data_IF_843294292866
#
_entry.id   IF_843294292866
#
_cell.length_a   1.000
_cell.length_b   1.000
_cell.length_c   1.000
_cell.angle_alpha   90.00
_cell.angle_beta   90.00
_cell.angle_gamma   90.00
#
_symmetry.space_group_name_H-M   'P 1'
#
loop_
_entity.id
_entity.type
_entity.pdbx_description
1 polymer ?
#
# COMPACT_ATOMS: atom_id res chain seq x y z
N UNK A 1 18.13 -15.48 -4.73
CA UNK A 1 17.92 -13.95 -5.33
C UNK A 1 16.17 -13.60 -6.45
N UNK A 2 15.09 -13.31 -5.94
CA UNK A 2 13.89 -13.10 -6.73
C UNK A 2 14.19 -11.71 -6.90
N UNK A 3 14.22 -11.61 -9.32
CA UNK A 3 14.38 -10.57 -9.52
C UNK A 3 13.21 -9.55 -8.82
N UNK A 4 13.31 -8.45 -8.35
CA UNK A 4 11.96 -7.95 -8.54
C UNK A 4 11.77 -6.23 -8.88
N UNK A 5 10.26 -5.96 -9.63
CA UNK A 5 10.49 -4.75 -10.67
C UNK A 5 10.35 -3.74 -9.37
N UNK A 6 9.97 -3.67 -8.36
CA UNK A 6 10.16 -2.63 -7.36
C UNK A 6 9.74 -3.23 -5.87
N UNK A 7 10.80 -2.21 -5.36
CA UNK A 7 10.61 -2.28 -3.26
C UNK A 7 10.80 -1.25 -2.68
N UNK A 8 9.59 -1.18 -1.97
CA UNK A 8 9.81 0.38 -0.93
C UNK A 8 10.14 -0.87 0.54
N UNK A 9 10.39 -1.80 0.47
CA UNK A 9 10.80 -2.69 1.86
C UNK A 9 11.69 -2.09 3.35
N UNK A 10 11.20 -2.27 4.24
CA UNK A 10 12.06 -1.60 5.48
C UNK A 10 12.69 -0.39 4.95
N UNK A 11 12.01 0.49 4.46
CA UNK A 11 12.72 1.82 4.07
C UNK A 11 14.05 1.76 2.77
N UNK A 12 14.55 0.19 2.23
CA UNK A 12 15.17 0.45 1.38
C UNK A 12 14.70 -0.12 -0.24
N UNK A 13 14.41 1.63 -0.88
CA UNK A 13 13.62 1.52 -2.15
C UNK A 13 14.60 1.04 -3.60
N UNK A 14 14.52 -0.11 -4.08
CA UNK A 14 14.65 -0.86 -5.16
C UNK A 14 13.73 -0.57 -6.26
N UNK A 15 14.71 0.23 -7.17
CA UNK A 15 13.61 -0.09 -8.47
C UNK A 15 14.25 0.29 -9.73
N UNK A 16 13.70 -1.23 -10.11
CA UNK A 16 14.53 -2.01 -11.99
C UNK A 16 13.51 -1.40 -12.82
N UNK A 17 12.45 -0.92 -12.74
CA UNK A 17 11.56 -0.42 -14.07
C UNK A 17 12.30 0.26 -15.19
N UNK A 18 13.18 1.15 -14.75
CA UNK A 18 13.89 1.64 -15.83
C UNK A 18 15.16 1.11 -16.32
N UNK A 19 16.10 0.03 -16.00
CA UNK A 19 17.18 -0.37 -16.92
C UNK A 19 17.84 -1.31 -16.31
N UNK A 20 18.44 -2.06 -17.00
CA UNK A 20 19.33 -3.18 -17.41
C UNK A 20 19.78 -3.78 -15.89
N UNK A 21 20.07 -4.94 -15.96
CA UNK A 21 20.46 -5.68 -14.44
C UNK A 21 19.28 -5.49 -13.54
N UNK A 22 18.37 -6.78 -12.85
CA UNK A 22 17.72 -6.90 -12.00
C UNK A 22 18.34 -7.02 -10.99
N UNK A 23 18.45 -5.84 -10.01
CA UNK A 23 18.95 -5.47 -8.59
C UNK A 23 18.04 -6.45 -8.06
N UNK A 24 18.63 -7.57 -7.42
CA UNK A 24 18.18 -8.54 -6.42
C UNK A 24 18.36 -7.63 -4.59
N UNK A 25 16.47 -8.53 -4.59
CA UNK A 25 16.41 -7.81 -2.93
C UNK A 25 16.53 -8.96 -1.85
N UNK A 26 17.22 -9.04 -1.27
CA UNK A 26 17.23 -9.33 -0.25
C UNK A 26 15.87 -8.77 1.01
N UNK A 27 14.99 -8.73 0.87
CA UNK A 27 14.44 -8.24 1.30
C UNK A 27 14.00 -8.64 2.57
N UNK A 28 14.61 -9.74 3.14
CA UNK A 28 13.87 -10.62 4.06
C UNK A 28 12.61 -10.66 4.03
N UNK A 29 11.76 -10.78 3.26
CA UNK A 29 10.48 -10.53 2.11
C UNK A 29 10.09 -12.02 2.24
N UNK A 30 9.01 -12.38 2.19
CA UNK A 30 8.51 -14.38 2.28
C UNK A 30 8.59 -14.63 0.75
N UNK A 31 9.12 -15.49 -0.09
CA UNK A 31 9.86 -15.77 -1.32
C UNK A 31 8.47 -16.40 -1.50
N UNK A 32 7.43 -17.09 -1.03
CA UNK A 32 6.30 -17.48 -1.00
C UNK A 32 5.39 -17.41 -0.26
N UNK A 33 4.08 -17.25 -0.40
CA UNK A 33 3.02 -17.11 0.95
C UNK A 33 2.00 -18.62 0.53
N UNK A 34 2.55 -19.68 1.59
CA UNK A 34 2.13 -20.81 1.65
C UNK A 34 3.26 -21.50 0.44
N UNK A 35 1.97 -22.35 -0.47
CA UNK A 35 2.39 -23.19 -2.12
C UNK A 35 2.71 -22.00 -3.23
N UNK A 36 2.35 -20.77 -2.85
CA UNK A 36 2.25 -20.11 -3.92
C UNK A 36 3.08 -18.92 -3.61
N UNK A 37 3.66 -18.33 -5.53
CA UNK A 37 4.23 -17.10 -5.69
C UNK A 37 3.43 -16.04 -5.66
N UNK A 38 3.73 -15.31 -5.44
CA UNK A 38 3.09 -13.77 -4.99
C UNK A 38 3.69 -13.04 -6.27
N UNK A 39 2.83 -12.16 -6.76
CA UNK A 39 2.89 -11.01 -7.89
C UNK A 39 3.54 -9.52 -7.35
N UNK A 40 2.89 -9.61 -5.95
CA UNK A 40 2.75 -8.34 -5.18
C UNK A 40 2.50 -8.21 -4.33
N UNK A 41 3.38 -7.60 -2.72
CA UNK A 41 3.27 -7.85 -1.95
C UNK A 41 2.81 -6.07 -1.07
N UNK A 42 2.00 -6.24 -0.01
CA UNK A 42 1.80 -4.73 0.36
C UNK A 42 1.66 -4.88 1.81
N UNK A 43 2.55 -4.14 2.73
CA UNK A 43 1.73 -4.33 4.19
C UNK A 43 2.89 -2.88 5.26
N UNK A 44 2.50 -2.87 6.13
CA UNK A 44 3.02 -2.03 7.12
C UNK A 44 4.80 -1.25 6.96
N UNK A 45 5.62 -2.35 6.25
CA UNK A 45 7.18 -2.04 5.89
C UNK A 45 7.43 -1.50 4.30
N UNK A 46 6.46 -1.53 3.90
CA UNK A 46 6.41 -0.81 2.32
C UNK A 46 5.69 -2.38 1.40
N UNK A 47 5.86 -1.90 0.26
CA UNK A 47 5.61 -2.96 -1.14
C UNK A 47 6.74 -3.36 -1.72
N UNK A 48 6.43 -5.19 -2.25
CA UNK A 48 6.89 -5.42 -3.15
C UNK A 48 6.49 -5.58 -4.36
N UNK A 49 6.71 -5.75 -5.54
CA UNK A 49 6.09 -5.81 -6.78
C UNK A 49 7.53 -6.63 -7.11
N UNK A 50 7.11 -7.98 -7.67
CA UNK A 50 7.85 -8.96 -8.13
C UNK A 50 7.52 -9.33 -9.77
N UNK A 51 6.28 -8.92 -10.29
CA UNK A 51 6.02 -8.73 -11.78
C UNK A 51 5.57 -6.97 -11.36
N UNK A 52 5.98 -6.72 -13.05
CA UNK A 52 5.53 -5.42 -13.99
C UNK A 52 4.17 -5.56 -13.64
N UNK A 53 3.29 -6.96 -13.93
CA UNK A 53 1.98 -6.77 -14.36
C UNK A 53 1.39 -6.60 -12.80
N UNK A 54 1.45 -6.21 -11.58
CA UNK A 54 0.63 -6.02 -11.13
C UNK A 54 0.17 -5.34 -10.64
N UNK A 55 -1.52 -5.43 -10.72
CA UNK A 55 -2.24 -4.08 -9.81
C UNK A 55 -2.07 -3.53 -8.84
N UNK A 56 -1.32 -2.15 -8.88
CA UNK A 56 -0.98 -1.75 -7.75
C UNK A 56 -2.34 -0.68 -6.66
N UNK A 57 -2.98 -0.63 -7.54
CA UNK A 57 -4.32 -0.07 -6.96
C UNK A 57 -4.88 -0.89 -6.69
N UNK A 58 -5.15 -2.34 -7.15
CA UNK A 58 -6.22 -3.27 -6.58
C UNK A 58 -5.59 -3.70 -4.97
N UNK A 59 -4.40 -3.96 -5.19
CA UNK A 59 -3.60 -4.49 -3.77
C UNK A 59 -3.52 -3.46 -2.45
N UNK A 60 -3.77 -1.82 -2.74
CA UNK A 60 -4.03 -0.79 -1.96
C UNK A 60 -5.58 -1.00 -1.29
N UNK A 61 -6.36 -0.92 -2.43
CA UNK A 61 -7.27 -1.28 -2.23
C UNK A 61 -7.98 -2.82 -0.81
N UNK A 62 -6.78 -3.45 -1.28
CA UNK A 62 -7.50 -4.77 -0.70
C UNK A 62 -6.75 -4.42 0.78
N UNK A 63 -5.94 -3.79 0.53
CA UNK A 63 -4.70 -3.48 2.01
C UNK A 63 -5.47 -2.87 2.72
N UNK A 64 -6.35 -1.88 2.32
CA UNK A 64 -7.21 -1.14 2.94
C UNK A 64 -8.67 -1.18 3.79
N UNK A 65 -9.26 -2.21 2.61
CA UNK A 65 -10.11 -3.16 3.59
C UNK A 65 -9.69 -4.24 4.51
N UNK A 66 -8.51 -4.80 4.58
CA UNK A 66 -7.69 -5.53 6.09
C UNK A 66 -7.76 -4.74 6.63
N UNK A 67 -7.06 -3.38 6.77
CA UNK A 67 -6.73 -2.30 7.51
C UNK A 67 -7.93 -1.96 8.74
N UNK A 68 -9.19 -1.58 7.32
CA UNK A 68 -10.33 -1.35 8.03
C UNK A 68 -10.89 -2.47 9.01
N UNK A 69 -10.66 -3.76 9.02
CA UNK A 69 -11.30 -5.26 9.83
C UNK A 69 -10.51 -5.07 11.15
N UNK A 70 -9.14 -4.36 11.10
CA UNK A 70 -8.16 -4.08 12.00
C UNK A 70 -8.50 -2.91 13.31
N UNK A 71 -9.51 -1.66 12.49
CA UNK A 71 -9.32 -0.51 12.94
C UNK A 71 -10.51 -1.09 14.22
N UNK A 72 -9.98 -0.36 15.76
CA UNK A 72 -10.94 -0.56 16.51
C UNK A 72 -11.69 0.60 16.79
N UNK A 73 -12.26 1.28 15.84
CA UNK A 73 -13.33 2.21 15.75
C UNK A 73 -13.10 3.49 17.07
N UNK A 74 -11.84 3.29 18.30
CA UNK A 74 -11.91 4.79 18.71
C UNK A 74 -11.92 5.89 18.60
N UNK A 75 -11.39 5.99 17.14
CA UNK A 75 -10.75 7.65 16.66
C UNK A 75 -11.41 7.88 15.28
N UNK A 76 -12.54 8.72 14.98
CA UNK A 76 -13.42 8.71 13.74
C UNK A 76 -12.62 8.96 12.89
N UNK A 77 -11.58 9.63 12.88
CA UNK A 77 -10.48 10.21 11.62
C UNK A 77 -9.99 9.13 11.23
N UNK A 78 -9.60 8.01 11.91
CA UNK A 78 -8.80 6.66 11.38
C UNK A 78 -10.18 5.68 11.04
N UNK A 79 -11.19 5.29 11.43
CA UNK A 79 -11.89 4.52 10.77
C UNK A 79 -12.69 5.19 9.35
N UNK A 80 -13.21 6.62 9.57
CA UNK A 80 -13.51 7.82 8.18
C UNK A 80 -12.67 7.38 7.25
N UNK A 81 -11.57 8.23 7.73
CA UNK A 81 -10.29 8.22 6.66
C UNK A 81 -10.29 6.92 5.82
N UNK A 82 -9.63 5.54 6.39
CA UNK A 82 -9.61 4.44 5.78
C UNK A 82 -10.87 3.76 4.77
N UNK A 83 -12.68 4.36 5.52
CA UNK A 83 -13.43 4.05 4.59
C UNK A 83 -13.25 5.40 3.56
N UNK A 84 -13.04 6.48 3.39
CA UNK A 84 -12.83 7.63 2.60
C UNK A 84 -11.72 7.13 1.42
N UNK A 85 -10.69 6.60 1.41
CA UNK A 85 -9.85 6.00 0.79
C UNK A 85 -9.88 5.33 0.02
N UNK A 86 -10.55 4.10 1.00
CA UNK A 86 -11.23 2.91 0.27
C UNK A 86 -12.26 3.12 -1.42
N UNK A 87 -12.79 4.55 -1.13
CA UNK A 87 -13.84 4.65 -1.58
C UNK A 87 -13.32 5.30 -3.28
N UNK A 88 -12.42 5.95 -2.50
CA UNK A 88 -11.72 7.01 -3.59
C UNK A 88 -10.80 5.52 -4.88
N UNK A 89 -9.88 4.75 -3.99
CA UNK A 89 -9.57 3.78 -4.84
C UNK A 89 -10.20 2.74 -5.46
N UNK A 90 -11.92 2.70 -4.85
CA UNK A 90 -12.78 2.11 -5.91
C UNK A 90 -12.88 2.97 -6.85
N UNK A 91 -13.36 3.97 -6.87
CA UNK A 91 -13.43 4.89 -8.38
C UNK A 91 -12.19 5.02 -9.31
N UNK A 92 -11.47 5.07 -8.51
CA UNK A 92 -10.01 4.93 -9.51
C UNK A 92 -9.79 3.62 -10.49
N UNK A 93 -10.08 2.60 -9.68
CA UNK A 93 -10.09 1.52 -10.45
C UNK A 93 -11.07 0.93 -11.02
N UNK A 94 -12.28 1.89 -11.05
CA UNK A 94 -13.58 1.45 -11.77
C UNK A 94 -13.45 2.41 -13.13
N UNK A 95 -11.99 3.22 -13.32
CA UNK A 95 -12.27 4.41 -14.51
C UNK A 95 -12.98 5.83 -14.30
N UNK A 96 -13.50 5.60 -12.92
CA UNK A 96 -14.08 6.89 -12.48
C UNK A 96 -13.44 8.99 -11.54
N UNK A 97 -11.75 7.82 -11.56
CA UNK A 97 -11.25 8.78 -10.60
C UNK A 97 -10.57 9.89 -11.67
N UNK A 98 -10.81 11.29 -10.78
CA UNK A 98 -10.14 12.97 -11.39
C UNK A 98 -8.90 12.52 -10.34
N UNK A 99 -7.84 13.63 -11.51
CA UNK A 99 -6.80 13.97 -11.36
C UNK A 99 -6.74 14.57 -9.29
N UNK A 100 -7.91 15.38 -9.15
CA UNK A 100 -7.98 15.79 -7.69
C UNK A 100 -7.84 14.51 -6.42
N UNK A 101 -8.55 13.37 -7.27
CA UNK A 101 -8.36 12.44 -6.05
C UNK A 101 -7.22 11.81 -5.37
N UNK A 102 -6.30 12.69 -6.16
CA UNK A 102 -4.71 12.04 -5.67
C UNK A 102 -4.27 12.74 -5.14
N UNK A 103 -4.69 14.06 -4.51
CA UNK A 103 -4.34 15.64 -3.57
C UNK A 103 -5.25 14.81 -2.99
N UNK A 104 -6.42 14.15 -2.51
CA UNK A 104 -7.34 14.03 -1.89
C UNK A 104 -6.77 12.97 -0.77
N UNK A 105 -6.30 12.14 -1.70
CA UNK A 105 -5.94 10.42 -1.06
C UNK A 105 -5.28 11.35 -0.11
N UNK A 106 -3.72 11.72 -0.71
CA UNK A 106 -2.71 12.47 -0.30
C UNK A 106 -2.90 13.25 1.52
N UNK A 107 -4.23 14.14 1.23
CA UNK A 107 -4.32 14.97 2.08
C UNK A 107 -5.06 14.33 3.50
N UNK A 108 -5.88 13.03 2.95
CA UNK A 108 -6.61 12.22 4.01
C UNK A 108 -5.74 11.59 4.77
N UNK A 109 -4.40 10.77 3.86
CA UNK A 109 -3.30 9.79 4.43
C UNK A 109 -2.80 10.93 5.71
N UNK A 110 -2.30 11.95 5.07
CA UNK A 110 -2.04 12.87 6.12
C UNK A 110 -2.94 12.79 7.61
N UNK A 111 -3.73 13.60 7.28
CA UNK A 111 -4.62 13.39 8.43
C UNK A 111 -5.14 12.33 9.25
N UNK A 112 -4.68 11.46 8.77
CA UNK A 112 -4.92 9.54 9.31
C UNK A 112 -3.60 9.30 10.05
N UNK A 113 -2.08 10.09 9.67
CA UNK A 113 -1.27 9.73 9.89
C UNK A 113 -0.83 10.70 11.05
N UNK A 114 -1.07 11.76 11.15
CA UNK A 114 -1.46 12.90 11.95
C UNK A 114 -2.32 13.17 13.38
N UNK A 115 -3.39 13.02 13.13
CA UNK A 115 -4.63 12.68 14.04
C UNK A 115 -4.49 11.31 14.85
N UNK A 116 -4.53 10.23 14.34
CA UNK A 116 -4.43 9.22 14.99
C UNK A 116 -4.25 8.82 16.30
N UNK A 117 -5.17 8.33 17.29
CA UNK A 117 -4.95 7.93 18.69
C UNK A 117 -3.67 6.95 18.70
N UNK A 118 -4.06 6.04 17.85
CA UNK A 118 -2.62 5.05 18.14
C UNK A 118 -1.62 4.51 16.49
N UNK A 119 -0.68 4.01 16.95
CA UNK A 119 0.10 3.75 15.67
C UNK A 119 -0.24 2.71 15.04
N UNK A 120 -1.11 2.59 14.99
CA UNK A 120 -1.96 1.43 13.89
C UNK A 120 -2.50 2.76 13.17
N UNK A 121 -3.48 3.28 13.38
CA UNK A 121 -4.10 4.69 12.36
C UNK A 121 -2.58 5.27 12.20
N UNK A 122 -1.74 6.02 12.86
CA UNK A 122 -1.01 6.85 12.36
C UNK A 122 0.02 6.77 11.45
N UNK A 123 0.39 5.15 11.60
CA UNK A 123 1.35 4.87 10.39
C UNK A 123 0.55 3.43 9.93
N UNK A 124 0.30 1.88 9.95
CA UNK A 124 0.21 1.04 9.51
C UNK A 124 -1.40 0.73 8.71
N UNK A 125 -2.26 1.51 9.03
CA UNK A 125 -3.26 1.81 8.51
C UNK A 125 -3.29 2.70 7.00
N UNK A 126 -2.54 3.05 6.89
CA UNK A 126 -2.25 4.21 5.43
C UNK A 126 -1.27 4.34 5.19
N UNK A 127 -0.15 4.18 5.79
CA UNK A 127 1.46 4.53 4.90
C UNK A 127 1.77 3.63 3.74
N UNK A 128 1.35 2.55 3.45
CA UNK A 128 1.81 1.92 2.40
C UNK A 128 0.84 2.28 0.86
N UNK A 129 -0.20 3.22 1.62
CA UNK A 129 -1.05 3.90 0.07
C UNK A 129 -0.29 5.46 -0.36
N UNK A 130 0.61 5.86 0.83
CA UNK A 130 1.78 7.36 0.07
C UNK A 130 3.03 6.60 -0.58
#
# INVERSE_FOLDING_TARGET
MSAVSFSSWNGKIVDNRAGKAAKAVDAGVPKMLGDKSFTALMGWNGMVIADAGANVPSLALAYLKEARKLSCGECSVCSIGIDKLTALLEGLIAGKGKKQDIAEIERITKGVMELSKCNFGRASAVTPVF
#
